data_IF_044120662401
#
_entry.id   IF_044120662401
#
_cell.length_a   1.000
_cell.length_b   1.000
_cell.length_c   1.000
_cell.angle_alpha   90.00
_cell.angle_beta   90.00
_cell.angle_gamma   90.00
#
_symmetry.space_group_name_H-M   'P 1'
#
loop_
_entity.id
_entity.type
_entity.pdbx_description
1 polymer ?
#
# COMPACT_ATOMS: atom_id res chain seq x y z
N UNK A 1 -21.64 27.58 31.23
CA UNK A 1 -22.40 27.97 29.99
C UNK A 1 -21.60 26.95 28.66
N UNK A 2 -22.73 25.93 28.85
CA UNK A 2 -22.35 24.88 28.08
C UNK A 2 -22.92 24.83 26.58
N UNK A 3 -21.86 25.38 25.76
CA UNK A 3 -21.79 25.64 24.08
C UNK A 3 -22.15 24.17 23.57
N UNK A 4 -23.02 24.09 22.75
CA UNK A 4 -23.32 22.78 22.00
C UNK A 4 -22.45 22.43 21.23
N UNK A 5 -21.98 20.87 21.69
CA UNK A 5 -20.69 20.16 20.57
C UNK A 5 -21.63 20.10 19.23
N UNK A 6 -21.20 21.02 17.95
CA UNK A 6 -22.06 20.93 16.79
C UNK A 6 -21.15 20.21 16.05
N UNK A 7 -19.56 19.75 16.39
CA UNK A 7 -19.11 18.81 15.20
C UNK A 7 -18.75 17.25 15.99
N UNK A 8 -18.79 16.05 15.62
CA UNK A 8 -18.21 15.12 16.42
C UNK A 8 -16.48 15.13 16.88
N UNK A 9 -15.61 16.10 16.34
CA UNK A 9 -14.43 16.33 16.46
C UNK A 9 -14.15 16.96 17.66
N UNK A 10 -15.47 17.89 18.14
CA UNK A 10 -15.63 18.90 19.28
C UNK A 10 -15.87 17.88 20.04
N UNK A 11 -17.14 16.89 20.58
CA UNK A 11 -17.12 15.87 20.96
C UNK A 11 -15.84 15.03 21.78
N UNK A 12 -14.98 14.60 20.92
CA UNK A 12 -13.62 13.61 20.74
C UNK A 12 -12.46 14.70 21.32
N UNK A 13 -12.78 16.03 21.41
CA UNK A 13 -11.57 16.89 22.29
C UNK A 13 -11.99 17.13 23.25
N UNK A 14 -13.50 17.23 23.87
CA UNK A 14 -14.08 17.85 25.01
C UNK A 14 -13.98 16.13 25.63
N UNK A 15 -14.37 15.14 25.15
CA UNK A 15 -14.32 13.92 25.68
C UNK A 15 -12.51 13.18 26.41
N UNK A 16 -11.50 13.83 24.92
CA UNK A 16 -10.04 13.73 25.64
C UNK A 16 -9.67 14.16 26.66
N UNK A 17 -10.19 15.57 26.80
CA UNK A 17 -9.80 16.77 27.70
C UNK A 17 -10.35 16.15 29.30
N UNK A 18 -11.74 15.20 29.59
CA UNK A 18 -12.31 15.09 30.34
C UNK A 18 -11.02 13.13 30.66
N UNK A 19 -10.48 12.99 30.24
CA UNK A 19 -9.96 11.14 30.01
C UNK A 19 -8.73 11.93 30.39
N UNK A 20 -8.20 12.95 30.01
CA UNK A 20 -6.54 13.14 30.31
C UNK A 20 -6.68 13.32 31.95
N UNK A 21 -7.52 14.06 32.45
CA UNK A 21 -7.74 14.46 33.89
C UNK A 21 -7.60 13.37 34.29
N UNK A 22 -8.62 12.41 33.88
CA UNK A 22 -8.26 10.80 35.10
C UNK A 22 -7.31 10.39 34.76
N UNK A 23 -6.72 10.10 33.54
CA UNK A 23 -4.81 9.63 33.33
C UNK A 23 -4.31 9.85 34.35
N UNK A 24 -4.17 11.08 34.23
CA UNK A 24 -2.78 12.04 35.51
C UNK A 24 -3.15 11.24 36.81
N UNK A 25 -4.55 10.12 37.73
CA UNK A 25 -4.80 9.23 38.38
C UNK A 25 -4.50 8.04 38.08
N UNK A 26 -4.36 7.73 37.00
CA UNK A 26 -3.87 6.16 36.27
C UNK A 26 -2.96 6.34 35.32
N UNK A 27 -2.13 5.30 35.93
CA UNK A 27 -0.64 5.34 34.65
C UNK A 27 -0.37 5.01 33.50
N UNK A 28 -1.85 5.35 32.94
CA UNK A 28 -1.74 4.86 31.26
C UNK A 28 -1.51 6.04 30.61
N UNK A 29 0.32 6.58 30.05
CA UNK A 29 0.08 7.26 29.14
C UNK A 29 -0.35 7.45 27.68
N UNK A 30 -1.05 6.50 27.35
CA UNK A 30 -1.46 6.52 26.11
C UNK A 30 -3.04 5.79 26.03
N UNK A 31 -4.11 6.80 26.05
CA UNK A 31 -5.09 6.87 25.81
C UNK A 31 -6.35 6.01 24.99
N UNK A 32 -5.30 5.36 23.61
CA UNK A 32 -6.11 5.12 22.34
C UNK A 32 -5.03 3.84 21.85
N UNK A 33 -5.58 2.76 21.56
CA UNK A 33 -5.06 1.49 20.91
C UNK A 33 -6.06 1.44 19.75
N UNK A 34 -4.92 1.18 18.24
CA UNK A 34 -5.70 0.62 17.42
C UNK A 34 -6.23 -0.78 17.67
N UNK A 35 -7.23 -1.28 17.08
CA UNK A 35 -7.98 -2.82 17.66
C UNK A 35 -7.87 -3.57 15.74
N UNK A 36 -8.57 -2.86 14.94
CA UNK A 36 -8.64 -3.08 13.48
C UNK A 36 -8.48 -2.37 12.75
N UNK A 37 -7.70 -2.57 11.56
CA UNK A 37 -7.13 -1.81 10.39
C UNK A 37 -7.80 -2.49 9.15
N UNK A 38 -8.86 -1.40 8.61
CA UNK A 38 -9.39 -2.10 7.23
C UNK A 38 -9.04 -0.65 6.11
N UNK A 39 -8.79 -1.24 5.15
CA UNK A 39 -8.39 -0.63 3.72
C UNK A 39 -10.17 -0.37 2.60
N UNK A 40 -10.36 0.74 2.60
CA UNK A 40 -11.19 1.50 1.86
C UNK A 40 -11.14 0.50 0.49
N UNK A 41 -12.17 -0.03 0.26
CA UNK A 41 -12.26 -0.96 -1.39
C UNK A 41 -12.63 0.38 -2.25
N UNK A 42 -13.30 1.53 -2.01
CA UNK A 42 -13.81 2.79 -2.42
C UNK A 42 -12.65 3.56 -2.67
N UNK A 43 -12.18 4.41 -2.02
CA UNK A 43 -10.94 5.25 -1.53
C UNK A 43 -9.41 5.03 -1.71
N UNK A 44 -9.33 3.36 -1.15
CA UNK A 44 -7.92 3.50 -1.08
C UNK A 44 -7.12 3.30 0.11
N UNK A 45 -8.43 4.23 0.89
CA UNK A 45 -7.87 5.05 2.30
C UNK A 45 -7.57 3.84 3.63
N UNK A 46 -6.96 3.72 4.34
CA UNK A 46 -6.66 3.07 5.19
C UNK A 46 -7.87 3.80 6.37
N UNK A 47 -8.30 2.99 6.88
CA UNK A 47 -9.27 2.90 8.11
C UNK A 47 -9.18 2.42 9.40
N UNK A 48 -9.08 2.47 10.25
CA UNK A 48 -8.21 2.17 11.67
C UNK A 48 -9.73 2.41 12.58
N UNK A 49 -9.91 1.28 13.23
CA UNK A 49 -10.89 1.27 14.23
C UNK A 49 -9.98 1.60 15.96
N UNK A 50 -10.63 2.72 16.48
CA UNK A 50 -9.75 3.13 17.51
C UNK A 50 -10.32 2.45 18.92
N UNK A 51 -10.07 2.37 19.69
CA UNK A 51 -10.41 1.89 21.50
C UNK A 51 -9.80 3.16 22.11
N UNK A 52 -11.08 3.56 22.81
CA UNK A 52 -10.16 3.95 24.33
C UNK A 52 -9.73 3.11 25.23
N UNK A 53 -8.52 2.96 25.58
CA UNK A 53 -7.92 2.02 27.02
C UNK A 53 -8.46 1.66 27.95
N UNK A 54 -9.04 0.48 28.07
CA UNK A 54 -9.82 0.13 29.20
C UNK A 54 -11.51 0.47 29.40
N UNK A 55 -11.98 0.84 28.27
CA UNK A 55 -13.38 1.42 27.64
C UNK A 55 -13.82 0.31 26.63
N UNK A 56 -15.16 -0.19 26.44
CA UNK A 56 -15.63 -1.05 25.16
C UNK A 56 -15.81 0.54 23.84
N UNK A 57 -15.36 1.51 24.05
CA UNK A 57 -15.77 2.21 23.47
C UNK A 57 -14.75 1.60 22.07
N UNK A 58 -15.22 1.88 20.61
CA UNK A 58 -14.61 2.43 19.82
C UNK A 58 -15.09 3.24 18.99
N UNK A 59 -14.08 3.82 18.40
CA UNK A 59 -14.51 4.84 16.78
C UNK A 59 -13.32 4.58 15.48
N UNK A 60 -14.24 5.09 14.39
CA UNK A 60 -13.55 4.64 12.94
C UNK A 60 -12.94 6.00 12.51
N UNK A 61 -12.00 5.84 12.08
CA UNK A 61 -10.81 7.36 11.49
C UNK A 61 -10.21 6.83 10.65
N UNK A 62 -9.79 7.50 8.99
CA UNK A 62 -9.27 7.30 8.64
C UNK A 62 -7.71 8.04 8.75
N UNK A 63 -6.66 7.20 8.14
CA UNK A 63 -5.12 7.47 8.79
C UNK A 63 -5.02 8.82 8.49
N UNK A 64 -5.41 9.46 7.43
CA UNK A 64 -4.74 10.91 7.03
C UNK A 64 -5.73 11.88 8.30
N UNK A 65 -7.06 11.70 8.52
CA UNK A 65 -7.62 12.66 9.77
C UNK A 65 -6.92 12.53 11.20
N UNK A 66 -6.28 11.05 11.02
CA UNK A 66 -5.27 10.49 12.74
C UNK A 66 -3.86 11.18 12.05
N UNK A 67 -3.40 11.51 10.80
CA UNK A 67 -1.72 11.91 10.66
C UNK A 67 -2.05 13.56 10.89
N UNK A 68 -2.74 14.08 10.90
CA UNK A 68 -3.48 15.70 10.77
C UNK A 68 -3.98 16.58 11.86
N UNK A 69 -4.11 15.38 12.69
CA UNK A 69 -4.47 15.59 14.04
C UNK A 69 -3.44 15.93 15.60
N UNK A 70 -2.70 16.84 15.56
CA UNK A 70 -1.39 16.53 16.50
C UNK A 70 -2.09 16.16 18.06
N UNK A 71 -3.15 16.31 18.30
CA UNK A 71 -3.97 16.20 19.93
C UNK A 71 -4.21 14.85 19.62
N UNK A 72 -4.85 14.40 18.86
CA UNK A 72 -5.26 13.18 18.68
C UNK A 72 -3.89 12.00 18.76
N UNK A 73 -3.04 12.70 17.52
CA UNK A 73 -2.02 11.44 17.41
C UNK A 73 -1.17 11.03 18.79
N UNK A 74 -0.86 12.45 19.31
CA UNK A 74 -0.20 12.10 20.70
C UNK A 74 -0.86 11.23 21.64
N UNK A 75 -2.34 10.48 21.79
CA UNK A 75 -3.11 10.13 22.57
C UNK A 75 -2.48 8.73 22.23
N UNK A 76 -1.64 7.74 21.58
CA UNK A 76 -1.42 6.48 21.16
C UNK A 76 0.48 6.33 21.02
N UNK A 77 0.41 4.76 21.62
CA UNK A 77 1.87 4.76 21.41
C UNK A 77 2.32 4.63 20.71
N UNK A 78 3.90 5.15 20.45
CA UNK A 78 5.05 5.48 19.40
C UNK A 78 4.75 4.04 18.13
N UNK A 79 4.78 2.85 18.59
CA UNK A 79 4.47 2.35 17.78
C UNK A 79 2.90 2.18 16.84
N UNK A 80 2.32 2.86 17.51
CA UNK A 80 0.90 3.03 16.44
C UNK A 80 0.78 3.83 16.23
N UNK A 81 1.37 5.52 16.88
CA UNK A 81 1.53 6.46 15.59
C UNK A 81 2.63 5.83 14.46
N UNK A 82 3.57 5.62 14.41
CA UNK A 82 4.25 4.35 13.16
C UNK A 82 3.55 4.33 12.23
N UNK A 83 2.47 3.41 13.00
CA UNK A 83 1.32 2.99 11.69
C UNK A 83 0.38 3.70 11.34
N UNK A 84 0.17 4.57 12.04
CA UNK A 84 -0.82 5.80 11.47
C UNK A 84 -0.05 6.60 10.28
N UNK A 85 1.19 6.79 10.76
CA UNK A 85 1.76 7.45 9.40
C UNK A 85 2.29 6.86 8.43
N UNK A 86 2.51 5.58 8.65
CA UNK A 86 2.72 4.67 7.66
C UNK A 86 1.94 4.01 6.70
N UNK A 87 0.53 4.51 7.26
CA UNK A 87 -0.88 4.46 6.51
C UNK A 87 -1.27 5.46 5.82
N UNK A 88 -1.10 7.18 6.09
CA UNK A 88 -1.09 8.26 5.41
C UNK A 88 -0.22 8.90 4.75
N UNK A 89 1.05 8.16 4.74
CA UNK A 89 2.34 8.51 3.68
C UNK A 89 2.05 7.17 2.69
N UNK A 90 1.30 6.05 2.33
CA UNK A 90 1.51 5.36 1.22
C UNK A 90 0.07 5.48 1.13
N UNK A 91 -0.47 6.86 0.73
CA UNK A 91 -1.69 6.60 -0.51
C UNK A 91 -1.80 5.64 -1.42
N UNK A 92 -2.03 4.74 -1.65
CA UNK A 92 -2.16 3.90 -2.98
C UNK A 92 -3.12 4.67 -3.26
N UNK A 93 -2.87 5.16 -4.44
CA UNK A 93 -3.66 5.84 -5.97
C UNK A 93 -4.82 4.58 -5.82
N UNK A 94 -5.86 4.96 -5.62
CA UNK A 94 -6.69 3.72 -6.07
C UNK A 94 -7.96 4.51 -6.83
N UNK A 95 -7.73 5.04 -8.01
CA UNK A 95 -8.44 5.37 -9.15
C UNK A 95 -9.49 4.00 -9.17
N UNK A 96 -10.43 4.06 -8.31
CA UNK A 96 -11.50 3.24 -8.52
C UNK A 96 -12.55 3.69 -9.34
N UNK A 97 -12.77 3.35 -10.51
CA UNK A 97 -13.67 3.16 -11.57
C UNK A 97 -14.57 2.58 -11.37
N UNK A 98 -16.07 2.93 -11.41
CA UNK A 98 -17.18 1.94 -11.46
C UNK A 98 -17.07 0.77 -12.30
N UNK A 99 -16.75 -0.63 -11.64
CA UNK A 99 -16.92 -2.18 -12.00
C UNK A 99 -16.02 -2.82 -11.24
N UNK A 100 -15.02 -2.65 -10.37
CA UNK A 100 -14.37 -3.53 -9.39
C UNK A 100 -13.09 -3.57 -9.74
N UNK A 101 -12.63 -3.14 -11.05
CA UNK A 101 -11.46 -3.29 -11.40
C UNK A 101 -10.38 -2.48 -10.65
N UNK A 102 -9.60 -2.99 -9.77
CA UNK A 102 -8.31 -2.40 -9.11
C UNK A 102 -7.26 -1.66 -10.51
N UNK A 103 -7.22 -0.15 -10.92
CA UNK A 103 -6.51 0.09 -11.95
C UNK A 103 -5.43 0.82 -11.10
N UNK A 104 -3.98 -0.53 -11.83
CA UNK A 104 -2.45 -0.04 -10.94
C UNK A 104 -2.17 0.40 -12.34
N UNK A 105 -1.00 1.72 -12.07
CA UNK A 105 -0.27 2.48 -12.63
C UNK A 105 0.37 1.70 -13.71
N UNK A 106 0.54 0.65 -13.81
CA UNK A 106 1.22 -0.18 -14.94
C UNK A 106 0.17 -1.24 -15.18
N UNK A 107 -0.07 -1.51 -16.24
CA UNK A 107 -0.77 -2.73 -16.87
C UNK A 107 -0.30 -3.78 -18.13
N UNK A 108 0.07 -4.64 -18.20
CA UNK A 108 0.37 -5.49 -18.55
C UNK A 108 -0.51 -5.59 -20.14
N UNK A 109 -0.23 -5.49 -21.30
CA UNK A 109 -0.99 -5.20 -22.90
C UNK A 109 -0.99 -6.27 -23.61
N UNK A 110 0.61 -6.56 -23.50
CA UNK A 110 1.00 -7.75 -24.76
C UNK A 110 2.50 -8.11 -24.08
N UNK A 111 2.74 -9.41 -24.31
CA UNK A 111 3.50 -10.27 -24.13
C UNK A 111 4.53 -10.20 -26.01
N UNK A 112 5.76 -10.06 -25.37
CA UNK A 112 6.65 -10.09 -26.82
C UNK A 112 7.83 -10.87 -26.54
N UNK A 113 8.53 -11.58 -27.53
CA UNK A 113 9.85 -12.53 -27.58
C UNK A 113 10.84 -12.01 -28.82
N UNK A 114 11.84 -11.39 -28.49
CA UNK A 114 12.79 -11.17 -29.41
C UNK A 114 13.85 -12.71 -29.52
N UNK A 115 13.06 -12.74 -30.83
CA UNK A 115 13.58 -14.53 -31.21
C UNK A 115 15.22 -14.17 -31.60
N UNK A 116 15.53 -12.67 -31.76
CA UNK A 116 16.88 -12.89 -32.02
C UNK A 116 18.14 -12.82 -30.91
N UNK A 117 17.49 -12.12 -29.94
CA UNK A 117 18.41 -12.18 -28.95
C UNK A 117 17.31 -12.67 -27.23
N UNK A 118 17.06 -13.74 -27.51
CA UNK A 118 16.19 -14.54 -26.75
C UNK A 118 15.50 -14.04 -25.67
N UNK A 119 14.83 -12.75 -25.59
CA UNK A 119 14.28 -11.55 -24.92
C UNK A 119 13.18 -11.75 -24.55
N UNK A 120 12.44 -11.75 -23.61
CA UNK A 120 11.42 -11.52 -23.34
C UNK A 120 11.11 -10.55 -22.84
N UNK A 121 9.74 -9.68 -23.72
CA UNK A 121 9.33 -7.93 -23.31
C UNK A 121 8.11 -7.97 -23.39
N UNK A 122 7.55 -7.13 -22.13
CA UNK A 122 6.19 -6.80 -22.09
C UNK A 122 5.92 -5.29 -22.88
N UNK A 123 4.67 -4.99 -23.55
CA UNK A 123 4.49 -3.99 -23.65
C UNK A 123 3.13 -3.82 -22.55
N UNK A 124 3.65 -2.46 -22.19
CA UNK A 124 3.20 -2.01 -20.81
C UNK A 124 2.42 -0.70 -20.85
N UNK A 125 1.36 -0.57 -20.47
CA UNK A 125 0.31 0.35 -20.52
C UNK A 125 0.69 1.20 -19.28
N UNK A 126 0.74 2.63 -19.40
CA UNK A 126 0.97 3.38 -18.09
C UNK A 126 -0.02 4.58 -18.12
N UNK A 127 -0.46 4.32 -17.33
CA UNK A 127 -1.89 5.23 -16.57
C UNK A 127 -1.32 6.20 -15.92
N UNK A 128 -1.44 8.05 -16.86
CA UNK A 128 -1.04 9.30 -15.98
C UNK A 128 -1.91 10.30 -15.71
N UNK A 129 -2.46 11.13 -15.30
CA UNK A 129 -3.04 11.85 -14.82
C UNK A 129 -3.99 12.21 -15.72
N UNK A 130 -3.38 12.52 -16.88
CA UNK A 130 -4.51 12.76 -18.29
C UNK A 130 -3.97 12.03 -19.20
N UNK A 131 -2.95 10.77 -19.43
CA UNK A 131 -2.73 10.13 -20.52
C UNK A 131 -2.63 8.59 -19.95
N UNK A 132 -3.00 8.05 -21.21
CA UNK A 132 -2.46 6.72 -21.29
C UNK A 132 -1.12 6.36 -22.20
N UNK A 133 -0.21 6.24 -21.59
CA UNK A 133 0.87 5.47 -22.33
C UNK A 133 1.72 4.22 -22.34
N UNK A 134 2.34 3.95 -23.61
CA UNK A 134 2.68 2.52 -23.96
C UNK A 134 4.02 2.50 -24.30
N UNK A 135 4.71 1.64 -23.39
CA UNK A 135 6.04 1.43 -23.34
C UNK A 135 6.51 -0.15 -23.50
N UNK A 136 7.89 -0.47 -24.19
CA UNK A 136 8.13 -1.79 -23.94
C UNK A 136 9.20 -1.85 -23.71
N UNK A 137 9.14 -2.53 -22.17
CA UNK A 137 10.19 -2.92 -21.40
C UNK A 137 10.44 -4.45 -21.81
N UNK A 138 12.11 -4.83 -21.32
CA UNK A 138 12.09 -6.07 -21.21
C UNK A 138 12.08 -6.60 -19.96
N UNK A 139 12.30 -7.94 -19.67
CA UNK A 139 12.31 -9.03 -18.64
C UNK A 139 12.78 -8.51 -17.85
N UNK A 140 14.61 -7.76 -17.68
CA UNK A 140 15.46 -8.15 -16.60
C UNK A 140 15.47 -6.52 -16.82
N UNK A 141 14.64 -5.71 -16.64
CA UNK A 141 14.94 -4.13 -16.69
C UNK A 141 13.49 -3.91 -15.87
N UNK A 142 12.41 -5.23 -15.78
CA UNK A 142 11.56 -5.33 -14.91
C UNK A 142 12.03 -5.95 -13.64
N UNK A 143 12.77 -7.10 -13.75
CA UNK A 143 12.96 -7.87 -12.19
C UNK A 143 13.89 -7.19 -11.68
N UNK A 144 14.68 -5.93 -12.35
CA UNK A 144 16.08 -5.12 -11.53
C UNK A 144 15.04 -4.33 -10.48
N UNK A 145 14.18 -3.61 -10.75
CA UNK A 145 13.62 -2.61 -10.10
C UNK A 145 11.66 -3.05 -9.33
N UNK A 146 11.79 -3.19 -8.10
CA UNK A 146 11.07 -3.83 -7.09
C UNK A 146 10.16 -2.88 -6.65
N UNK A 147 10.11 -1.27 -7.00
CA UNK A 147 9.66 -0.52 -7.03
C UNK A 147 8.40 -0.25 -8.16
N UNK A 148 9.15 -0.38 -9.38
CA UNK A 148 8.29 -0.83 -10.39
C UNK A 148 7.21 -1.85 -10.35
N UNK A 149 7.80 -3.14 -10.22
CA UNK A 149 7.02 -4.31 -10.04
C UNK A 149 6.15 -4.08 -8.97
N UNK A 150 5.76 -3.49 -7.92
CA UNK A 150 4.54 -2.45 -7.00
C UNK A 150 3.90 -2.05 -7.60
N UNK A 151 4.13 -1.60 -9.06
CA UNK A 151 2.87 -0.90 -9.49
C UNK A 151 2.06 -1.64 -10.62
N UNK A 152 2.14 -2.48 -10.41
CA UNK A 152 1.31 -3.89 -11.38
C UNK A 152 0.72 -4.29 -10.36
N UNK A 153 -0.60 -4.74 -11.31
CA UNK A 153 -1.86 -5.40 -10.25
C UNK A 153 -1.04 -7.11 -9.66
N UNK A 154 -1.02 -7.77 -9.00
CA UNK A 154 -0.78 -9.14 -8.18
C UNK A 154 -0.45 -10.33 -9.49
N UNK A 155 -1.40 -10.06 -10.45
CA UNK A 155 -1.60 -10.99 -11.61
C UNK A 155 -0.85 -11.15 -12.69
N UNK A 156 -0.18 -9.44 -12.82
CA UNK A 156 0.68 -9.28 -13.68
C UNK A 156 2.18 -9.16 -12.99
N UNK A 157 2.60 -8.98 -11.93
CA UNK A 157 3.14 -9.41 -11.19
C UNK A 157 3.83 -10.92 -11.11
N UNK A 158 2.98 -11.78 -11.26
CA UNK A 158 2.92 -13.16 -11.09
C UNK A 158 2.98 -13.82 -12.46
N UNK A 159 2.83 -13.51 -13.60
CA UNK A 159 3.11 -13.55 -14.39
C UNK A 159 4.31 -12.89 -14.88
N UNK A 160 4.99 -12.14 -14.45
CA UNK A 160 6.27 -11.52 -14.81
C UNK A 160 7.39 -12.45 -14.12
N UNK A 161 7.24 -12.60 -12.51
CA UNK A 161 7.92 -13.93 -12.10
C UNK A 161 8.31 -15.18 -12.59
N UNK A 162 6.85 -15.53 -13.17
CA UNK A 162 6.53 -16.90 -13.67
C UNK A 162 7.62 -16.88 -15.00
N UNK A 163 7.90 -15.92 -15.78
CA UNK A 163 8.63 -15.96 -17.07
C UNK A 163 10.06 -15.75 -16.37
N UNK A 164 10.28 -15.03 -15.36
CA UNK A 164 11.52 -14.83 -15.14
C UNK A 164 12.33 -16.24 -15.04
N UNK A 165 11.32 -16.79 -13.99
CA UNK A 165 11.64 -18.06 -13.20
C UNK A 165 12.05 -19.06 -14.76
N UNK A 166 11.00 -19.13 -15.47
CA UNK A 166 10.72 -20.01 -16.90
C UNK A 166 12.34 -19.59 -17.75
N UNK A 167 12.89 -18.28 -18.08
CA UNK A 167 13.76 -17.67 -18.78
C UNK A 167 14.95 -17.92 -17.95
N UNK A 168 15.29 -18.18 -16.48
CA UNK A 168 16.22 -18.31 -15.94
C UNK A 168 16.61 -19.74 -16.21
N UNK A 169 15.63 -21.05 -16.31
CA UNK A 169 15.85 -22.15 -15.77
C UNK A 169 16.51 -22.23 -17.85
N UNK A 170 15.98 -21.79 -18.37
CA UNK A 170 16.52 -21.94 -20.07
C UNK A 170 17.99 -21.57 -20.42
N UNK A 171 18.58 -20.19 -19.55
CA UNK A 171 19.79 -20.14 -19.54
C UNK A 171 20.55 -21.05 -18.82
N UNK A 172 20.14 -21.19 -17.68
CA UNK A 172 20.97 -22.25 -17.12
C UNK A 172 21.22 -23.27 -17.50
N UNK A 173 20.65 -24.40 -18.85
CA UNK A 173 20.28 -25.59 -19.54
C UNK A 173 21.41 -25.09 -20.87
N UNK A 174 20.92 -23.79 -21.14
CA UNK A 174 21.44 -23.14 -22.26
C UNK A 174 23.56 -22.90 -22.01
N UNK A 175 23.76 -22.55 -21.10
CA UNK A 175 25.19 -22.62 -19.94
C UNK A 175 26.06 -23.89 -19.53
N UNK A 176 24.86 -25.38 -19.14
CA UNK A 176 25.09 -26.46 -19.07
C UNK A 176 25.48 -26.78 -20.46
N UNK A 177 24.74 -27.23 -21.52
CA UNK A 177 24.58 -28.00 -22.43
C UNK A 177 26.08 -26.96 -23.46
N UNK A 178 26.37 -25.67 -23.40
CA UNK A 178 27.61 -25.12 -23.45
C UNK A 178 28.69 -25.84 -22.90
N UNK A 179 28.64 -26.11 -21.54
CA UNK A 179 29.85 -26.48 -20.76
C UNK A 179 30.19 -28.17 -21.63
N UNK A 180 29.37 -28.74 -21.35
CA UNK A 180 29.24 -30.20 -21.82
C UNK A 180 29.72 -30.77 -23.45
N UNK A 181 29.53 -29.48 -24.47
CA UNK A 181 30.15 -29.73 -25.60
C UNK A 181 30.62 -27.87 -25.90
N UNK A 182 32.32 -28.12 -25.47
CA UNK A 182 32.99 -27.17 -25.98
C UNK A 182 32.92 -27.30 -27.36
N UNK A 183 32.80 -26.35 -27.79
CA UNK A 183 33.19 -26.20 -29.60
C UNK A 183 34.39 -26.35 -29.95
N UNK A 184 34.77 -27.43 -30.49
CA UNK A 184 35.96 -27.85 -31.11
C UNK A 184 36.36 -26.76 -32.42
#
# INVERSE_FOLDING_TARGET
MYKPLTRFTDFISWALKQYREIMEYTTRNFPFRIVDTQRSTRTGETLFTIQFVGKSTVFKMSADQLAEDDDLIQGFAPRDVKKIIKASLIKPKLTVVQGGAQQTPYKIIAKNFERKQAKPSYVIEQVLENQTITKTVHLDEMTQSKEILLKFSKQDIFEIAYTAGANSILHAQDDIARKEHPSQ
#
